data_IF_329737866139
#
_entry.id   IF_329737866139
#
_cell.length_a   1.000
_cell.length_b   1.000
_cell.length_c   1.000
_cell.angle_alpha   90.00
_cell.angle_beta   90.00
_cell.angle_gamma   90.00
#
_symmetry.space_group_name_H-M   'P 1'
#
loop_
_entity.id
_entity.type
_entity.pdbx_description
1 polymer ?
#
# COMPACT_ATOMS: atom_id res chain seq x y z
N UNK A 1 1.84 -0.80 -14.87
CA UNK A 1 0.98 -0.55 -15.84
C UNK A 1 -0.48 -0.47 -15.12
N UNK A 2 -1.46 1.16 -15.59
CA UNK A 2 -3.09 0.71 -15.84
C UNK A 2 -3.85 1.09 -16.53
N UNK A 3 -4.80 0.71 -16.52
CA UNK A 3 -5.94 0.56 -17.52
C UNK A 3 -7.22 0.94 -16.81
N UNK A 4 -7.48 2.51 -16.97
CA UNK A 4 -8.41 3.18 -16.25
C UNK A 4 -9.39 3.69 -17.78
N UNK A 5 -10.34 2.76 -18.03
CA UNK A 5 -11.80 3.45 -19.49
C UNK A 5 -11.89 4.85 -18.67
N UNK A 6 -12.25 5.17 -19.92
CA UNK A 6 -12.90 6.72 -19.87
C UNK A 6 -14.69 6.58 -19.10
N UNK A 7 -14.87 7.10 -18.34
CA UNK A 7 -16.37 6.97 -17.86
C UNK A 7 -16.92 5.65 -16.69
N UNK A 8 -15.37 4.71 -16.74
CA UNK A 8 -15.43 3.76 -16.08
C UNK A 8 -15.42 3.44 -14.69
N UNK A 9 -16.32 3.05 -13.60
CA UNK A 9 -16.11 3.19 -12.14
C UNK A 9 -15.22 2.06 -11.92
N UNK A 10 -14.21 1.50 -12.73
CA UNK A 10 -13.23 0.80 -12.36
C UNK A 10 -11.74 0.76 -12.77
N UNK A 11 -10.97 0.32 -12.26
CA UNK A 11 -9.89 0.73 -12.94
C UNK A 11 -9.04 -0.83 -12.73
N UNK A 12 -7.68 -1.19 -13.19
CA UNK A 12 -7.21 -2.67 -13.70
C UNK A 12 -5.72 -2.14 -13.31
N UNK A 13 -4.86 -2.46 -12.62
CA UNK A 13 -3.50 -2.19 -12.81
C UNK A 13 -2.66 -3.58 -12.42
N UNK A 14 -1.10 -3.73 -12.64
CA UNK A 14 -0.21 -4.46 -12.22
C UNK A 14 1.12 -3.65 -12.27
N UNK A 15 1.65 -3.85 -11.05
CA UNK A 15 3.37 -3.63 -10.83
C UNK A 15 3.90 -4.44 -10.45
N UNK A 16 5.58 -4.85 -11.17
CA UNK A 16 6.23 -5.46 -10.39
C UNK A 16 7.47 -4.94 -10.25
N UNK A 17 8.40 -5.14 -9.39
CA UNK A 17 9.04 -4.58 -8.57
C UNK A 17 10.43 -5.34 -8.02
N UNK A 18 11.88 -4.95 -8.51
CA UNK A 18 12.61 -6.14 -8.13
C UNK A 18 13.63 -5.30 -6.91
N UNK A 19 13.70 -5.70 -5.71
CA UNK A 19 14.92 -5.12 -5.12
C UNK A 19 16.16 -5.65 -4.20
N UNK A 20 17.28 -4.75 -4.49
CA UNK A 20 18.78 -5.07 -4.08
C UNK A 20 18.62 -4.98 -2.49
N UNK A 21 19.43 -5.70 -1.59
CA UNK A 21 19.39 -4.85 -0.17
C UNK A 21 20.70 -4.02 -0.38
N UNK A 22 21.14 -2.86 0.18
CA UNK A 22 21.85 -2.26 0.11
C UNK A 22 23.05 -2.90 1.23
N UNK A 23 24.45 -2.67 0.74
CA UNK A 23 25.30 -2.46 1.72
C UNK A 23 25.52 -1.61 2.84
N UNK A 24 26.36 -2.13 3.80
CA UNK A 24 26.12 -1.54 5.54
C UNK A 24 26.89 -0.62 5.56
N UNK A 25 27.91 -0.74 4.60
CA UNK A 25 29.26 0.40 4.21
C UNK A 25 28.87 0.90 3.24
N UNK A 26 29.56 1.86 2.53
CA UNK A 26 29.34 2.44 1.12
C UNK A 26 27.84 2.85 0.43
N UNK A 27 28.22 2.75 -1.02
CA UNK A 27 27.23 2.92 -1.81
C UNK A 27 26.73 1.57 -2.69
N UNK A 28 27.21 0.54 -2.24
CA UNK A 28 27.30 -0.58 -2.80
C UNK A 28 25.90 -1.31 -2.69
N UNK A 29 25.57 -2.81 -3.73
CA UNK A 29 24.67 -3.40 -3.38
C UNK A 29 24.63 -4.77 -3.18
N UNK A 30 23.81 -5.26 -2.50
CA UNK A 30 24.20 -6.84 -2.15
C UNK A 30 23.07 -7.65 -2.02
N UNK A 31 23.24 -8.72 -2.85
CA UNK A 31 22.38 -10.07 -3.10
C UNK A 31 22.67 -11.46 -1.97
N UNK A 32 22.60 -11.05 -0.90
CA UNK A 32 22.48 -11.88 0.53
C UNK A 32 22.32 -11.18 1.83
N UNK A 33 21.81 -12.35 2.15
CA UNK A 33 21.31 -12.19 3.91
C UNK A 33 22.21 -12.91 4.63
N UNK A 34 21.99 -12.74 5.72
CA UNK A 34 22.56 -13.16 6.80
C UNK A 34 21.71 -14.20 7.75
N UNK A 35 21.67 -15.67 7.37
CA UNK A 35 21.14 -16.54 8.35
C UNK A 35 21.71 -16.78 9.56
N UNK A 36 21.13 -16.76 10.87
CA UNK A 36 22.08 -17.29 12.36
C UNK A 36 21.92 -18.69 11.99
N UNK A 37 22.84 -19.98 12.14
CA UNK A 37 22.43 -21.25 12.18
C UNK A 37 23.53 -21.66 13.66
N UNK A 38 23.22 -22.79 14.48
CA UNK A 38 23.67 -23.29 15.58
C UNK A 38 25.55 -23.15 15.21
N UNK A 39 25.84 -23.73 14.06
CA UNK A 39 27.13 -23.42 13.84
C UNK A 39 27.77 -22.20 13.39
N UNK A 40 26.99 -21.01 12.77
CA UNK A 40 27.54 -19.97 12.84
C UNK A 40 26.37 -19.18 11.59
N UNK A 41 27.14 -17.82 11.03
CA UNK A 41 26.49 -16.94 10.09
C UNK A 41 26.54 -17.54 9.16
N UNK A 42 25.61 -17.99 8.05
CA UNK A 42 25.65 -18.39 6.73
C UNK A 42 25.01 -17.51 5.90
N UNK A 43 25.39 -17.26 4.53
CA UNK A 43 25.31 -16.61 3.43
C UNK A 43 24.24 -17.05 2.37
N UNK A 44 23.02 -16.34 2.79
CA UNK A 44 21.53 -16.94 1.78
C UNK A 44 21.67 -16.42 0.50
N UNK A 45 21.50 -16.36 -0.79
CA UNK A 45 21.17 -16.09 -1.81
C UNK A 45 20.30 -14.96 -1.77
N UNK A 46 19.79 -13.83 -1.53
CA UNK A 46 18.81 -13.23 -1.21
C UNK A 46 18.35 -11.95 -2.79
N UNK A 47 17.40 -11.93 -3.23
CA UNK A 47 16.71 -10.92 -4.26
C UNK A 47 14.82 -11.04 -3.94
N UNK A 48 14.59 -9.69 -3.67
CA UNK A 48 13.11 -9.03 -3.35
C UNK A 48 12.74 -8.87 -4.57
N UNK A 49 11.80 -9.81 -4.98
CA UNK A 49 10.72 -9.86 -5.97
C UNK A 49 9.63 -9.48 -5.64
N UNK A 50 9.15 -8.54 -6.12
CA UNK A 50 7.15 -7.88 -5.35
C UNK A 50 6.70 -7.93 -6.67
N UNK A 51 5.36 -8.44 -6.83
CA UNK A 51 4.47 -8.08 -7.66
C UNK A 51 3.28 -8.13 -7.37
N UNK A 52 2.40 -7.21 -7.88
CA UNK A 52 0.93 -6.96 -7.26
C UNK A 52 -0.03 -6.89 -8.61
N UNK A 53 -1.16 -7.45 -8.72
CA UNK A 53 -2.45 -7.43 -9.67
C UNK A 53 -3.33 -6.52 -9.04
N UNK A 54 -3.48 -5.29 -9.50
CA UNK A 54 -4.63 -4.40 -8.53
C UNK A 54 -5.39 -4.37 -9.63
N UNK A 55 -6.72 -4.20 -8.57
CA UNK A 55 -7.94 -3.96 -9.18
C UNK A 55 -8.58 -2.86 -8.20
N UNK A 56 -9.42 -1.93 -8.90
CA UNK A 56 -10.11 -0.63 -8.40
C UNK A 56 -11.54 -0.59 -8.54
N UNK A 57 -11.96 -0.12 -7.46
CA UNK A 57 -13.49 -0.62 -7.90
C UNK A 57 -14.35 1.20 -7.05
N UNK A 58 -14.74 2.40 -7.94
CA UNK A 58 -15.21 3.33 -7.14
C UNK A 58 -17.16 3.00 -7.14
N UNK A 59 -17.77 3.39 -6.17
CA UNK A 59 -19.09 3.53 -6.12
C UNK A 59 -19.34 4.91 -5.64
N UNK A 60 -19.77 5.73 -6.86
CA UNK A 60 -20.34 7.09 -7.13
C UNK A 60 -21.21 7.40 -6.11
N UNK A 61 -22.35 6.77 -5.85
CA UNK A 61 -23.59 7.01 -5.12
C UNK A 61 -23.69 7.59 -3.46
N UNK A 62 -22.03 6.74 -2.97
CA UNK A 62 -21.87 6.52 -1.72
C UNK A 62 -20.52 7.36 -1.82
N UNK A 63 -19.80 7.38 -2.71
CA UNK A 63 -17.83 7.91 -2.61
C UNK A 63 -17.61 6.66 -1.82
N UNK A 64 -17.97 5.47 -1.90
CA UNK A 64 -17.01 4.46 -1.48
C UNK A 64 -15.75 4.05 -2.72
N UNK A 65 -14.61 3.92 -1.94
CA UNK A 65 -13.59 3.29 -2.78
C UNK A 65 -13.28 1.79 -2.57
N UNK A 66 -13.12 1.51 -3.53
CA UNK A 66 -12.62 -0.27 -3.11
C UNK A 66 -11.48 -0.24 -3.72
N UNK A 67 -10.27 -0.83 -3.18
CA UNK A 67 -8.89 -1.60 -3.94
C UNK A 67 -8.82 -2.88 -3.70
N UNK A 68 -8.35 -3.97 -4.62
CA UNK A 68 -8.00 -4.90 -4.02
C UNK A 68 -6.77 -4.97 -4.61
N UNK A 69 -5.36 -6.02 -3.82
CA UNK A 69 -4.40 -5.90 -4.36
C UNK A 69 -4.15 -7.47 -4.06
N UNK A 70 -3.70 -8.49 -4.91
CA UNK A 70 -3.25 -9.75 -5.01
C UNK A 70 -1.62 -9.60 -5.50
N UNK A 71 -0.56 -10.48 -5.11
CA UNK A 71 0.78 -10.68 -5.15
C UNK A 71 1.42 -11.74 -4.41
N UNK A 72 2.72 -10.49 -4.21
CA UNK A 72 3.81 -11.02 -3.77
C UNK A 72 4.60 -9.80 -2.96
N UNK A 73 4.52 -10.06 -1.21
CA UNK A 73 5.26 -9.56 -0.52
C UNK A 73 6.50 -9.39 -0.79
N UNK A 74 7.52 -8.60 -0.21
CA UNK A 74 9.24 -8.13 0.07
C UNK A 74 9.25 -9.69 0.36
N UNK A 75 8.90 -10.23 1.52
CA UNK A 75 9.66 -11.31 1.56
C UNK A 75 9.32 -12.51 1.20
N UNK A 76 9.25 -12.67 -0.18
CA UNK A 76 8.36 -13.51 -0.63
C UNK A 76 6.85 -14.36 0.06
N UNK A 77 6.27 -14.05 1.01
CA UNK A 77 5.30 -14.22 1.05
C UNK A 77 4.05 -13.96 -0.35
N UNK A 78 3.63 -14.73 -0.50
CA UNK A 78 2.23 -14.34 -1.21
C UNK A 78 1.15 -14.20 -0.54
N UNK A 79 -0.05 -13.12 -1.22
CA UNK A 79 -1.15 -12.63 -0.32
C UNK A 79 -2.45 -11.69 -1.27
N UNK A 80 -3.13 -11.23 -0.37
CA UNK A 80 -3.97 -10.60 -0.98
C UNK A 80 -4.47 -9.09 -0.07
N UNK A 81 -4.25 -8.15 -0.24
CA UNK A 81 -4.77 -7.27 0.45
C UNK A 81 -6.16 -6.10 -0.45
N UNK A 82 -7.09 -6.44 0.93
CA UNK A 82 -8.52 -5.86 0.58
C UNK A 82 -8.60 -4.40 1.69
N UNK A 83 -8.43 -3.17 0.73
CA UNK A 83 -8.83 -1.89 0.78
C UNK A 83 -9.76 -1.33 0.52
N UNK A 84 -10.75 -0.65 1.81
CA UNK A 84 -11.86 -0.03 1.21
C UNK A 84 -12.28 1.10 1.97
N UNK A 85 -13.00 2.26 1.64
CA UNK A 85 -12.70 3.23 2.37
C UNK A 85 -13.43 4.18 1.59
N UNK A 86 -13.99 5.41 2.37
CA UNK A 86 -15.28 6.46 2.24
C UNK A 86 -14.85 7.62 2.33
N UNK A 87 -15.48 8.49 0.99
CA UNK A 87 -14.68 10.16 0.97
C UNK A 87 -16.31 10.40 1.74
N UNK A 88 -15.83 11.53 2.40
CA UNK A 88 -16.84 12.45 2.72
C UNK A 88 -16.90 13.77 2.12
N UNK A 89 -18.18 14.14 2.28
CA UNK A 89 -18.46 15.59 1.44
C UNK A 89 -17.33 16.95 1.86
N UNK A 90 -16.98 16.84 3.52
CA UNK A 90 -16.40 17.73 4.28
C UNK A 90 -14.29 17.17 3.80
N UNK A 91 -14.43 16.24 1.99
CA UNK A 91 -13.13 15.98 2.31
C UNK A 91 -12.21 15.41 2.95
N UNK A 92 -12.91 14.83 3.94
CA UNK A 92 -12.27 13.73 5.18
C UNK A 92 -12.62 12.63 4.25
N UNK A 93 -11.41 11.43 4.63
CA UNK A 93 -11.86 9.96 3.77
C UNK A 93 -11.26 9.10 4.99
N UNK A 94 -12.04 8.28 5.37
CA UNK A 94 -11.72 6.70 6.29
C UNK A 94 -11.54 5.77 5.43
N UNK A 95 -10.83 4.63 5.87
CA UNK A 95 -10.33 3.80 5.12
C UNK A 95 -10.14 2.78 6.23
N UNK A 96 -10.69 1.66 5.73
CA UNK A 96 -10.20 0.15 6.34
C UNK A 96 -8.78 -0.71 4.92
N UNK A 97 -8.09 -1.18 5.95
CA UNK A 97 -7.03 -2.55 5.05
C UNK A 97 -6.82 -3.77 5.88
N UNK A 98 -7.43 -4.88 5.34
CA UNK A 98 -7.32 -5.98 5.35
C UNK A 98 -6.03 -7.19 4.38
N UNK A 99 -4.93 -7.66 5.49
CA UNK A 99 -4.07 -8.32 4.26
C UNK A 99 -3.89 -9.45 4.36
N UNK A 100 -4.36 -10.44 3.95
CA UNK A 100 -4.08 -12.22 3.80
C UNK A 100 -2.81 -12.51 3.44
N UNK A 101 -2.03 -12.87 4.43
CA UNK A 101 -0.50 -13.39 3.50
C UNK A 101 -0.89 -15.28 4.13
N UNK A 102 0.30 -15.44 3.16
CA UNK A 102 0.52 -16.67 3.39
C UNK A 102 1.70 -16.61 4.75
N UNK A 103 2.35 -15.81 5.25
CA UNK A 103 3.12 -15.75 6.21
C UNK A 103 3.07 -16.67 7.79
N UNK A 104 4.31 -17.36 7.88
CA UNK A 104 3.95 -18.24 9.03
C UNK A 104 4.14 -17.71 10.51
N UNK A 105 3.39 -15.98 10.68
CA UNK A 105 3.10 -15.27 11.59
C UNK A 105 2.25 -15.67 12.52
N UNK A 106 2.57 -16.51 13.94
CA UNK A 106 1.39 -17.10 14.39
C UNK A 106 1.54 -15.77 15.67
N UNK A 107 0.20 -15.59 15.90
CA UNK A 107 0.04 -14.77 17.35
C UNK A 107 -1.29 -15.34 18.11
N UNK A 108 -0.92 -15.53 19.06
CA UNK A 108 -2.06 -16.34 20.14
C UNK A 108 -2.67 -17.76 19.44
N UNK A 109 -1.86 -18.28 18.94
CA UNK A 109 -2.32 -19.69 18.37
C UNK A 109 -2.65 -19.59 17.06
N UNK A 110 -3.14 -18.48 16.63
CA UNK A 110 -3.74 -18.31 15.41
C UNK A 110 -2.91 -17.50 14.24
N UNK A 111 -3.34 -17.75 13.01
CA UNK A 111 -2.31 -17.04 12.04
C UNK A 111 -3.16 -15.64 11.98
N UNK A 112 -1.77 -14.66 12.18
CA UNK A 112 -1.87 -13.36 12.29
C UNK A 112 -2.27 -13.06 10.89
N UNK A 113 -3.33 -11.61 10.49
CA UNK A 113 -3.64 -11.35 9.57
C UNK A 113 -3.69 -9.73 9.77
N UNK A 114 -3.06 -8.82 9.04
CA UNK A 114 -2.52 -7.59 9.21
C UNK A 114 -3.75 -6.79 8.98
N UNK A 115 -4.12 -5.27 9.73
CA UNK A 115 -5.34 -5.05 9.66
C UNK A 115 -5.50 -3.85 10.07
N UNK A 116 -5.61 -3.14 9.85
CA UNK A 116 -5.61 -1.52 10.37
C UNK A 116 -6.67 -0.42 9.42
N UNK A 117 -6.81 0.78 10.39
CA UNK A 117 -7.80 1.68 9.55
C UNK A 117 -6.58 3.18 9.39
N UNK A 118 -7.07 3.59 8.31
CA UNK A 118 -6.59 5.24 7.81
C UNK A 118 -7.79 6.21 7.93
N UNK A 119 -7.41 7.32 8.37
CA UNK A 119 -8.10 8.81 8.49
C UNK A 119 -7.32 10.04 8.02
N UNK A 120 -7.66 10.37 6.83
CA UNK A 120 -6.98 11.95 6.06
C UNK A 120 -8.22 12.80 6.10
N UNK A 121 -7.79 13.80 6.84
CA UNK A 121 -8.30 15.25 6.48
C UNK A 121 -7.88 16.28 5.74
N UNK A 122 -8.42 16.73 5.27
CA UNK A 122 -7.79 18.20 4.52
C UNK A 122 -7.64 19.25 5.50
N UNK A 123 -6.00 19.75 5.16
CA UNK A 123 -5.90 21.11 6.12
C UNK A 123 -6.20 22.11 5.88
N UNK A 124 -7.57 22.61 5.11
CA UNK A 124 -7.86 23.35 4.76
C UNK A 124 -9.31 23.61 5.45
N UNK A 125 -9.43 22.42 6.44
CA UNK A 125 -10.58 22.35 7.52
C UNK A 125 -9.90 23.04 8.97
N UNK A 126 -8.74 23.52 8.80
CA UNK A 126 -8.21 23.84 9.70
C UNK A 126 -7.31 25.37 10.05
N UNK A 127 -7.64 25.96 8.42
CA UNK A 127 -7.03 27.13 8.18
C UNK A 127 -7.77 27.95 6.88
N UNK A 128 -7.58 29.16 7.13
CA UNK A 128 -8.31 29.91 7.08
C UNK A 128 -7.70 30.37 5.17
N UNK A 129 -6.85 29.19 4.83
CA UNK A 129 -6.45 29.35 3.22
C UNK A 129 -6.32 28.23 2.33
N UNK A 130 -7.11 28.05 1.61
CA UNK A 130 -6.97 26.88 0.57
C UNK A 130 -5.58 25.94 0.33
N UNK A 131 -5.90 24.93 1.09
CA UNK A 131 -4.87 24.35 1.00
C UNK A 131 -4.66 22.98 0.32
N UNK A 132 -3.73 22.39 -0.52
CA UNK A 132 -3.95 21.09 -0.70
C UNK A 132 -3.31 19.90 0.13
N UNK A 133 -2.55 20.15 1.06
CA UNK A 133 -1.58 19.66 1.64
C UNK A 133 -3.05 18.71 3.05
N UNK A 134 -2.85 17.38 3.10
CA UNK A 134 -3.84 16.65 3.68
C UNK A 134 -2.93 15.92 4.56
N UNK A 135 -3.83 16.29 6.35
CA UNK A 135 -2.82 15.39 6.98
C UNK A 135 -3.81 13.83 6.80
N UNK A 136 -2.43 12.84 7.18
CA UNK A 136 -2.99 11.43 7.20
C UNK A 136 -2.25 10.78 8.62
N UNK A 137 -3.37 9.67 9.31
CA UNK A 137 -3.04 8.93 10.09
C UNK A 137 -3.47 7.96 9.68
N UNK A 138 -2.68 6.62 9.90
CA UNK A 138 -2.69 5.61 10.12
C UNK A 138 -2.13 4.11 11.05
N UNK A 139 -3.17 3.36 11.47
CA UNK A 139 -2.74 2.55 12.35
C UNK A 139 -3.17 1.07 11.91
N UNK A 140 -2.20 0.60 12.42
CA UNK A 140 -2.54 -1.15 12.17
C UNK A 140 -2.76 -1.46 13.46
N UNK A 141 -4.02 -2.46 13.83
CA UNK A 141 -4.17 -3.06 14.86
C UNK A 141 -3.75 -3.74 15.66
N UNK A 142 -2.46 -4.60 15.15
CA UNK A 142 -1.16 -4.57 15.28
C UNK A 142 0.04 -4.36 14.76
N UNK A 143 0.99 -3.66 15.62
CA UNK A 143 2.09 -3.11 14.36
C UNK A 143 3.17 -4.24 14.06
N UNK A 144 2.68 -5.24 13.40
CA UNK A 144 3.52 -6.40 13.16
C UNK A 144 3.94 -6.33 11.72
N UNK A 145 4.77 -6.69 11.35
CA UNK A 145 5.47 -6.58 9.76
C UNK A 145 5.19 -7.93 9.09
N UNK A 146 3.83 -8.01 8.72
CA UNK A 146 3.21 -9.06 7.86
C UNK A 146 2.73 -8.65 6.69
N UNK A 147 3.16 -8.66 5.69
CA UNK A 147 2.76 -8.26 4.26
C UNK A 147 3.51 -6.48 3.96
N UNK A 148 4.97 -6.58 4.48
CA UNK A 148 5.40 -5.31 3.94
C UNK A 148 5.84 -5.26 2.89
N UNK A 149 4.93 -4.06 2.08
CA UNK A 149 5.26 -3.38 1.20
C UNK A 149 6.55 -2.45 0.96
N UNK A 150 7.38 -2.98 0.11
CA UNK A 150 8.76 -1.78 -0.01
C UNK A 150 8.16 -0.41 -1.24
N UNK A 151 8.53 0.64 -0.60
CA UNK A 151 8.39 1.79 -1.44
C UNK A 151 8.43 1.67 -2.56
N UNK A 152 7.65 1.40 -3.96
CA UNK A 152 8.35 1.08 -4.93
C UNK A 152 7.61 2.47 -5.95
N UNK A 153 7.20 3.64 -5.00
CA UNK A 153 7.38 4.65 -5.74
C UNK A 153 5.54 5.35 -5.54
N UNK A 154 4.82 6.23 -6.15
CA UNK A 154 3.56 6.57 -6.15
C UNK A 154 2.95 5.76 -6.66
N UNK A 155 1.90 5.25 -6.58
CA UNK A 155 0.90 4.32 -7.23
C UNK A 155 0.26 5.40 -7.78
N UNK A 156 -0.14 4.21 -9.42
CA UNK A 156 -0.87 5.18 -10.43
C UNK A 156 -1.92 5.75 -10.38
N UNK A 157 -3.24 4.84 -9.66
CA UNK A 157 -3.97 4.94 -9.10
C UNK A 157 -4.87 6.44 -9.06
N UNK A 158 -4.23 6.21 -7.62
CA UNK A 158 -4.49 7.51 -6.77
C UNK A 158 -4.13 9.04 -7.20
N UNK A 159 -2.92 8.80 -8.06
CA UNK A 159 -2.49 9.90 -8.74
C UNK A 159 -3.41 10.31 -9.80
N UNK A 160 -3.90 9.35 -10.38
CA UNK A 160 -5.02 9.62 -11.61
C UNK A 160 -6.48 10.12 -10.77
N UNK A 161 -6.73 9.64 -10.20
CA UNK A 161 -8.17 9.98 -9.31
C UNK A 161 -8.31 11.09 -8.68
N UNK A 162 -6.95 12.11 -7.97
CA UNK A 162 -7.10 12.83 -7.33
C UNK A 162 -6.98 14.16 -8.52
N UNK A 163 -6.14 13.73 -9.78
CA UNK A 163 -6.12 14.16 -10.62
C UNK A 163 -7.16 14.62 -11.82
N UNK A 164 -8.33 13.81 -11.71
CA UNK A 164 -9.50 14.03 -12.29
C UNK A 164 -10.86 14.40 -11.43
N UNK A 165 -10.81 14.20 -10.15
CA UNK A 165 -11.46 15.09 -9.49
C UNK A 165 -11.27 16.41 -8.59
N UNK A 166 -9.82 16.77 -8.71
CA UNK A 166 -9.37 18.05 -8.51
C UNK A 166 -9.90 18.73 -9.79
N UNK A 167 -10.90 19.11 -9.94
CA UNK A 167 -11.20 20.18 -11.32
C UNK A 167 -10.53 21.65 -10.54
N UNK A 168 -9.61 22.26 -11.18
CA UNK A 168 -9.83 23.64 -11.02
C UNK A 168 -10.73 24.76 -11.08
N UNK A 169 -10.94 25.63 -9.83
CA UNK A 169 -11.75 26.06 -10.23
C UNK A 169 -11.27 27.53 -11.34
N UNK A 170 -11.94 27.30 -12.99
CA UNK A 170 -11.76 27.84 -13.76
C UNK A 170 -11.78 29.87 -13.48
N UNK A 171 -10.33 29.98 -13.54
CA UNK A 171 -10.23 31.73 -13.52
C UNK A 171 -10.82 32.27 -14.20
#
# INVERSE_FOLDING_TARGET
TLLYPVQANWAGGFEISSLLKREYFGLGFQRKIRKWTPEGCEFLPYTGLQYFAEFYYQYPRFNLDFRLSAGQFLARDKGIRIEGGRSFASGMRVGLWYTLTNAGDVVNHQRYYDKGFSISMPLDLFMNKSSRTRIGYSMSAWLRDCGARAASGKPLYPTLFWERFNVRPNN
#
